data_IF_041214761141
#
_entry.id   IF_041214761141
#
_cell.length_a   1.000
_cell.length_b   1.000
_cell.length_c   1.000
_cell.angle_alpha   90.00
_cell.angle_beta   90.00
_cell.angle_gamma   90.00
#
_symmetry.space_group_name_H-M   'P 1'
#
loop_
_entity.id
_entity.type
_entity.pdbx_description
1 polymer ?
#
# COMPACT_ATOMS: atom_id res chain seq x y z
N UNK A 1 65.82 51.12 15.95
CA UNK A 1 65.96 50.28 16.63
C UNK A 1 64.08 49.72 16.57
N UNK A 2 63.97 48.72 16.84
CA UNK A 2 62.47 47.69 17.03
C UNK A 2 61.52 48.07 15.55
N UNK A 3 61.52 47.54 14.51
CA UNK A 3 60.52 46.91 13.82
C UNK A 3 60.66 45.40 13.32
N UNK A 4 61.16 44.81 14.12
CA UNK A 4 61.06 43.23 13.83
C UNK A 4 60.81 42.34 14.29
N UNK A 5 60.02 42.28 15.35
CA UNK A 5 59.27 41.22 15.81
C UNK A 5 58.29 40.53 16.00
N UNK A 6 57.50 41.11 15.32
CA UNK A 6 55.98 41.70 15.07
C UNK A 6 55.00 40.72 14.34
N UNK A 7 55.34 39.47 13.56
CA UNK A 7 54.03 38.67 13.25
C UNK A 7 53.78 37.38 14.20
N UNK A 8 55.13 36.82 14.80
CA UNK A 8 54.89 35.37 15.51
C UNK A 8 54.65 35.52 16.65
N UNK A 9 55.05 37.07 17.57
CA UNK A 9 54.56 37.46 18.71
C UNK A 9 53.19 37.74 18.96
N UNK A 10 52.96 38.49 17.96
CA UNK A 10 51.39 38.89 17.82
C UNK A 10 50.14 37.50 17.72
N UNK A 11 50.53 36.90 16.79
CA UNK A 11 49.72 35.23 17.17
C UNK A 11 49.79 34.79 18.41
N UNK A 12 50.83 34.27 18.85
CA UNK A 12 50.98 34.05 20.15
C UNK A 12 50.12 34.51 21.21
N UNK A 13 50.35 35.88 21.31
CA UNK A 13 49.59 36.34 22.29
C UNK A 13 47.95 36.67 21.34
N UNK A 14 46.99 36.75 20.52
CA UNK A 14 46.13 36.50 20.14
C UNK A 14 45.70 34.59 20.52
N UNK A 15 46.62 33.77 20.94
CA UNK A 15 46.01 32.62 21.01
C UNK A 15 45.83 32.65 23.18
N UNK A 16 46.40 33.36 23.48
CA UNK A 16 46.70 33.47 24.98
C UNK A 16 45.60 34.18 25.40
N UNK A 17 45.31 35.32 24.61
CA UNK A 17 44.16 35.77 24.28
C UNK A 17 42.30 35.47 24.54
N UNK A 18 42.57 34.29 23.66
CA UNK A 18 41.66 33.66 23.26
C UNK A 18 41.42 32.08 24.42
N UNK A 19 42.53 31.66 24.40
CA UNK A 19 42.76 30.86 25.82
C UNK A 19 42.19 30.71 26.84
N UNK A 20 42.72 32.62 27.54
CA UNK A 20 42.06 33.26 28.26
C UNK A 20 40.73 32.87 28.69
N UNK A 21 40.29 33.53 27.61
CA UNK A 21 38.56 34.10 27.33
C UNK A 21 37.35 32.49 27.45
N UNK A 22 38.15 31.81 26.45
CA UNK A 22 37.68 30.18 26.78
C UNK A 22 37.94 29.19 27.67
N UNK A 23 38.77 29.90 29.13
CA UNK A 23 38.75 28.93 30.29
C UNK A 23 37.49 28.31 30.93
N UNK A 24 37.98 27.02 31.15
CA UNK A 24 36.53 26.58 31.71
C UNK A 24 35.47 26.31 30.61
N UNK A 25 35.72 26.71 29.22
CA UNK A 25 34.56 26.24 28.34
C UNK A 25 35.05 24.45 28.19
N UNK A 26 33.51 24.05 28.18
CA UNK A 26 33.67 22.79 27.95
C UNK A 26 33.52 21.93 26.73
N UNK A 27 33.28 23.12 25.25
CA UNK A 27 32.80 22.59 24.43
C UNK A 27 34.50 23.23 23.53
N UNK A 28 35.02 24.07 23.78
CA UNK A 28 36.36 24.81 23.13
C UNK A 28 37.51 23.61 23.86
N UNK A 29 37.55 22.34 22.95
CA UNK A 29 39.13 21.25 23.12
C UNK A 29 39.70 21.83 23.10
N UNK A 30 40.09 23.06 22.20
CA UNK A 30 41.76 23.02 22.02
C UNK A 30 42.16 24.60 21.41
N UNK A 31 42.89 25.30 21.70
CA UNK A 31 43.51 26.30 21.49
C UNK A 31 44.76 25.80 20.81
N UNK A 32 45.03 26.54 18.89
CA UNK A 32 46.68 26.32 19.00
C UNK A 32 47.23 27.12 17.80
N UNK A 33 48.48 27.45 17.81
CA UNK A 33 49.08 28.47 17.00
C UNK A 33 49.51 27.49 15.70
N UNK A 34 49.14 27.39 14.42
CA UNK A 34 49.38 27.10 13.06
C UNK A 34 50.17 27.46 12.43
N UNK A 35 51.59 26.96 12.52
CA UNK A 35 52.49 27.57 11.95
C UNK A 35 52.98 29.69 11.50
N UNK A 36 52.74 29.97 13.21
CA UNK A 36 52.85 30.75 13.07
C UNK A 36 51.63 32.22 12.52
N UNK A 37 50.79 31.52 11.98
CA UNK A 37 49.91 32.60 10.80
C UNK A 37 48.95 32.72 10.94
N UNK A 38 47.96 31.83 11.65
CA UNK A 38 46.84 31.38 12.65
C UNK A 38 46.51 30.65 13.87
N UNK A 39 45.43 31.22 14.91
CA UNK A 39 45.13 30.22 15.80
C UNK A 39 43.63 30.16 15.23
N UNK A 40 43.75 28.37 15.42
CA UNK A 40 42.48 27.70 15.39
C UNK A 40 41.94 27.51 16.78
N UNK A 41 40.63 27.70 16.89
CA UNK A 41 40.20 27.28 18.16
C UNK A 41 39.25 25.69 17.47
N UNK A 42 39.42 24.80 18.31
CA UNK A 42 38.77 23.56 18.10
C UNK A 42 37.13 23.44 18.70
N UNK A 43 36.37 23.05 17.98
CA UNK A 43 34.79 22.55 19.23
C UNK A 43 34.45 21.66 18.62
N UNK A 44 34.12 20.74 19.98
CA UNK A 44 33.84 19.54 19.66
C UNK A 44 33.08 18.87 20.82
N UNK A 45 31.88 18.55 20.72
CA UNK A 45 30.95 17.79 21.78
C UNK A 45 31.10 16.42 21.04
N UNK A 46 29.78 15.60 21.43
CA UNK A 46 29.09 14.16 20.80
C UNK A 46 28.76 14.47 19.46
N UNK A 47 28.56 16.11 19.11
CA UNK A 47 27.09 15.85 17.82
C UNK A 47 28.11 16.78 16.68
N UNK A 48 28.99 17.60 17.05
CA UNK A 48 29.38 18.89 16.48
C UNK A 48 30.80 18.65 16.48
N UNK A 49 31.79 18.36 15.40
CA UNK A 49 33.28 18.87 15.51
C UNK A 49 33.55 19.86 14.63
N UNK A 50 33.79 21.23 14.59
CA UNK A 50 34.38 21.77 13.84
C UNK A 50 35.64 23.20 14.41
N UNK A 51 36.43 23.81 13.81
CA UNK A 51 37.63 24.71 14.17
C UNK A 51 36.96 26.24 13.82
N UNK A 52 37.57 27.02 14.37
CA UNK A 52 37.40 28.84 14.03
C UNK A 52 39.26 28.45 13.59
N UNK A 53 39.51 29.37 12.39
CA UNK A 53 40.60 29.22 12.40
C UNK A 53 40.75 30.80 12.13
N UNK A 54 41.41 31.80 13.38
CA UNK A 54 40.91 32.89 13.53
C UNK A 54 42.70 33.72 13.18
N UNK A 55 42.68 34.83 12.58
CA UNK A 55 43.77 35.59 11.80
C UNK A 55 44.19 36.79 12.36
N UNK A 56 45.20 37.11 12.22
CA UNK A 56 45.46 38.76 12.99
C UNK A 56 45.17 39.83 11.76
N UNK A 57 44.69 39.26 10.73
CA UNK A 57 44.03 40.53 10.47
C UNK A 57 42.14 40.90 10.12
N UNK A 58 42.13 40.25 11.48
CA UNK A 58 40.16 39.52 11.59
C UNK A 58 40.29 38.75 11.09
N UNK A 59 39.98 38.38 10.16
CA UNK A 59 39.93 37.00 9.18
C UNK A 59 39.37 36.31 10.28
N UNK A 60 37.79 35.28 9.78
CA UNK A 60 37.56 34.31 10.61
C UNK A 60 36.96 33.18 9.74
N UNK A 61 37.83 31.76 10.18
CA UNK A 61 37.05 30.48 8.61
C UNK A 61 36.66 29.48 9.77
N UNK A 62 35.07 28.81 9.51
CA UNK A 62 34.66 28.33 10.20
C UNK A 62 35.29 26.96 9.52
N UNK A 63 35.97 25.98 9.50
CA UNK A 63 36.42 24.73 9.63
C UNK A 63 36.01 23.42 9.84
N UNK A 64 34.50 22.63 8.95
CA UNK A 64 34.34 21.67 9.42
C UNK A 64 35.56 20.55 9.36
N UNK A 65 35.28 19.94 10.16
CA UNK A 65 36.31 19.07 10.96
C UNK A 65 36.02 17.31 10.52
N UNK A 66 34.78 17.05 10.30
CA UNK A 66 33.76 16.12 10.01
C UNK A 66 32.83 16.17 9.02
N UNK A 67 32.73 15.37 7.64
CA UNK A 67 31.23 15.12 7.10
C UNK A 67 30.06 15.46 7.52
N UNK A 68 29.73 14.96 8.68
CA UNK A 68 28.38 14.96 9.61
C UNK A 68 28.31 16.43 10.17
N UNK A 69 29.47 16.86 10.71
CA UNK A 69 29.10 18.41 10.93
C UNK A 69 28.61 19.25 9.72
N UNK A 70 29.49 19.09 8.96
CA UNK A 70 28.98 20.19 7.69
C UNK A 70 27.93 19.69 6.88
N UNK A 71 27.59 18.58 6.97
CA UNK A 71 26.29 18.12 6.12
C UNK A 71 24.96 18.38 6.99
N UNK A 72 25.47 18.19 8.46
CA UNK A 72 24.15 18.70 9.28
C UNK A 72 23.98 20.53 9.41
N UNK A 73 24.75 20.90 9.23
CA UNK A 73 24.77 22.78 8.93
C UNK A 73 24.32 23.10 7.61
N UNK A 74 24.85 22.39 6.73
CA UNK A 74 24.20 22.44 5.20
C UNK A 74 22.67 22.45 4.75
N UNK A 75 22.51 21.18 5.57
CA UNK A 75 21.14 20.76 5.65
C UNK A 75 20.30 21.87 6.28
N UNK A 76 20.37 22.41 7.77
CA UNK A 76 19.60 23.10 8.46
C UNK A 76 19.49 24.72 8.04
N UNK A 77 20.76 25.09 7.11
CA UNK A 77 20.78 26.24 6.43
C UNK A 77 20.21 26.56 5.34
N UNK A 78 19.86 25.24 4.52
CA UNK A 78 19.68 24.97 3.01
C UNK A 78 20.99 25.89 2.09
N UNK A 79 21.75 25.88 2.63
CA UNK A 79 23.74 26.38 2.14
C UNK A 79 24.55 25.15 2.33
N UNK A 80 24.87 25.18 0.71
CA UNK A 80 26.09 24.28 0.48
C UNK A 80 27.17 24.86 1.33
N UNK A 81 27.74 24.12 2.42
CA UNK A 81 29.25 24.86 3.45
C UNK A 81 30.37 23.96 2.53
N UNK A 82 31.37 24.29 2.05
CA UNK A 82 32.45 23.14 2.17
C UNK A 82 33.08 23.38 3.28
N UNK A 83 34.37 22.42 3.62
CA UNK A 83 35.16 21.98 4.05
C UNK A 83 35.79 23.18 4.84
N UNK A 84 35.98 24.57 4.54
CA UNK A 84 36.33 25.79 5.21
C UNK A 84 35.31 26.83 4.33
N UNK A 85 35.12 27.68 5.70
CA UNK A 85 34.01 28.72 4.70
C UNK A 85 34.29 30.01 5.31
N UNK A 86 34.48 31.35 4.61
CA UNK A 86 35.04 32.30 5.27
C UNK A 86 34.03 33.33 5.59
N UNK A 87 33.70 33.55 6.98
CA UNK A 87 32.23 33.65 7.96
C UNK A 87 32.57 35.62 7.74
N UNK A 88 33.86 36.14 8.27
CA UNK A 88 34.50 37.09 8.40
C UNK A 88 35.90 37.23 7.64
N UNK A 89 35.69 38.43 6.61
CA UNK A 89 37.33 39.17 6.23
C UNK A 89 37.17 40.48 6.27
N UNK A 90 38.67 40.57 7.08
CA UNK A 90 38.88 42.24 7.16
C UNK A 90 37.42 42.65 7.93
N UNK A 91 37.06 42.65 8.73
CA UNK A 91 35.78 43.37 9.41
C UNK A 91 34.46 42.96 9.33
N UNK A 92 34.79 42.64 8.09
CA UNK A 92 32.91 42.44 6.71
C UNK A 92 32.49 41.11 7.14
N UNK A 93 31.51 41.19 7.47
CA UNK A 93 30.97 39.42 7.26
C UNK A 93 30.56 39.36 5.95
N UNK A 94 31.31 38.18 5.60
CA UNK A 94 31.11 37.87 4.32
C UNK A 94 29.83 36.72 4.21
N UNK A 95 29.59 36.34 5.30
CA UNK A 95 28.21 35.28 5.10
C UNK A 95 27.34 35.27 5.92
N UNK A 96 25.91 35.51 5.24
CA UNK A 96 24.98 36.65 5.99
C UNK A 96 24.12 35.61 6.81
N UNK A 97 24.80 34.40 7.09
CA UNK A 97 24.19 33.31 8.23
C UNK A 97 24.24 33.87 9.46
N UNK A 98 25.41 34.45 9.59
CA UNK A 98 25.78 34.50 10.89
C UNK A 98 25.98 36.63 10.54
N UNK A 99 25.06 36.44 12.46
CA UNK A 99 24.66 37.84 12.21
C UNK A 99 25.51 38.00 13.94
N UNK A 100 26.89 38.86 13.41
CA UNK A 100 27.68 38.99 14.35
C UNK A 100 27.85 40.44 15.10
N UNK A 101 27.53 40.81 16.09
CA UNK A 101 27.23 42.06 16.74
C UNK A 101 28.95 42.26 17.31
N UNK A 102 29.07 41.27 18.09
CA UNK A 102 30.33 41.95 18.79
C UNK A 102 31.61 42.76 17.97
N UNK A 103 32.45 43.41 18.54
CA UNK A 103 33.13 44.18 17.66
C UNK A 103 34.94 43.85 17.86
N UNK A 104 35.21 43.10 18.70
CA UNK A 104 36.24 42.48 19.47
C UNK A 104 36.28 40.97 18.79
N UNK A 105 37.55 40.43 18.78
CA UNK A 105 38.07 38.86 18.25
C UNK A 105 37.36 37.93 19.50
N UNK A 106 38.08 37.77 20.70
CA UNK A 106 37.10 36.96 21.67
C UNK A 106 35.69 36.75 21.31
N UNK A 107 34.62 38.40 21.45
CA UNK A 107 33.39 37.97 21.52
C UNK A 107 32.83 37.58 20.43
N UNK A 108 33.21 38.31 19.42
CA UNK A 108 32.87 37.68 17.96
C UNK A 108 32.52 35.96 17.84
N UNK A 109 34.00 35.30 18.26
CA UNK A 109 34.36 33.97 18.58
C UNK A 109 33.11 33.14 19.10
N UNK A 110 33.13 33.99 20.11
CA UNK A 110 32.06 33.06 20.95
C UNK A 110 30.54 33.71 20.59
N UNK A 111 30.37 34.92 19.98
CA UNK A 111 28.65 34.49 19.41
C UNK A 111 29.12 33.64 17.91
N UNK A 112 29.66 32.86 17.16
CA UNK A 112 30.04 31.90 16.17
C UNK A 112 29.87 31.22 17.06
N UNK A 113 30.02 30.80 18.33
CA UNK A 113 30.07 29.62 18.51
C UNK A 113 29.20 29.27 19.19
N UNK A 114 27.98 29.81 20.27
CA UNK A 114 26.82 30.38 20.73
C UNK A 114 25.66 29.90 19.75
N UNK A 115 26.10 30.41 18.11
CA UNK A 115 25.11 30.83 17.46
C UNK A 115 24.99 29.05 16.94
N UNK A 116 26.25 28.32 16.19
CA UNK A 116 25.89 27.02 15.51
C UNK A 116 25.64 25.64 17.00
N UNK A 117 26.45 26.01 18.10
CA UNK A 117 25.66 25.17 19.51
C UNK A 117 24.29 25.18 19.75
N UNK A 118 23.77 26.57 19.52
CA UNK A 118 22.17 26.72 19.46
C UNK A 118 21.31 25.98 18.87
N UNK A 119 22.15 25.53 17.14
CA UNK A 119 20.88 24.92 16.44
C UNK A 119 21.07 23.67 16.88
N UNK A 120 22.25 23.03 17.53
CA UNK A 120 22.28 21.63 17.98
C UNK A 120 21.10 20.94 18.72
N UNK A 121 20.92 22.04 19.63
CA UNK A 121 19.45 22.05 20.76
C UNK A 121 18.51 22.29 19.82
N UNK A 122 18.21 22.04 18.51
CA UNK A 122 17.26 22.85 17.64
C UNK A 122 16.69 21.14 17.44
N UNK A 123 15.97 20.23 18.39
CA UNK A 123 15.28 19.30 18.61
C UNK A 123 13.97 18.98 17.08
N UNK A 124 14.46 19.81 16.50
CA UNK A 124 13.21 19.69 15.12
C UNK A 124 14.02 18.94 14.21
N UNK A 125 15.05 18.91 14.21
CA UNK A 125 15.80 18.41 13.05
C UNK A 125 16.10 16.69 13.20
N UNK A 126 16.55 16.35 14.64
CA UNK A 126 16.63 14.59 14.91
C UNK A 126 15.08 14.35 14.62
N UNK A 127 14.07 15.12 15.35
CA UNK A 127 12.54 14.52 14.95
C UNK A 127 12.08 14.40 13.47
N UNK A 128 12.81 15.12 12.48
CA UNK A 128 12.83 14.95 11.10
C UNK A 128 13.40 13.44 10.93
N UNK A 129 15.15 13.10 11.24
CA UNK A 129 15.72 12.33 10.71
C UNK A 129 14.93 10.83 11.53
N UNK A 130 14.21 11.05 12.68
CA UNK A 130 13.47 9.65 13.63
C UNK A 130 12.18 9.53 12.50
N UNK A 131 11.82 10.63 12.00
CA UNK A 131 10.44 10.16 11.00
C UNK A 131 10.60 9.41 10.11
N UNK A 132 11.34 9.77 9.13
CA UNK A 132 12.36 9.25 7.58
C UNK A 132 13.13 8.08 8.02
N UNK A 133 13.61 7.78 9.08
CA UNK A 133 13.61 6.55 9.17
C UNK A 133 12.62 5.55 9.47
N UNK A 134 11.58 5.99 10.49
CA UNK A 134 10.72 5.47 11.12
C UNK A 134 9.86 4.93 9.94
N UNK A 135 9.50 6.21 8.84
CA UNK A 135 9.18 5.86 7.65
C UNK A 135 10.03 4.76 6.65
N UNK A 136 10.55 4.70 6.52
CA UNK A 136 11.70 3.57 5.63
C UNK A 136 11.40 1.98 6.07
N UNK A 137 11.35 1.83 7.65
CA UNK A 137 11.40 1.08 8.19
C UNK A 137 10.48 0.34 7.97
N UNK A 138 8.68 0.94 8.06
CA UNK A 138 7.70 1.04 7.92
C UNK A 138 7.31 0.26 6.68
N UNK A 139 7.72 1.20 5.68
CA UNK A 139 7.80 0.56 4.09
C UNK A 139 8.68 -1.16 3.94
N UNK A 140 9.64 -0.78 4.36
CA UNK A 140 10.44 -2.58 4.52
C UNK A 140 9.52 -3.74 5.07
N UNK A 141 9.07 -3.04 6.19
CA UNK A 141 8.09 -4.09 7.02
C UNK A 141 7.09 -4.34 6.25
N UNK A 142 6.49 -3.63 5.40
CA UNK A 142 5.37 -4.05 5.03
C UNK A 142 5.41 -4.87 3.56
N UNK A 143 6.81 -3.95 2.51
CA UNK A 143 7.00 -4.99 1.71
C UNK A 143 7.49 -6.51 1.47
N UNK A 144 8.41 -6.82 2.92
CA UNK A 144 8.31 -7.97 3.68
C UNK A 144 6.62 -9.13 4.32
N UNK A 145 6.22 -8.30 4.92
CA UNK A 145 5.08 -9.09 4.92
C UNK A 145 4.36 -9.27 3.84
N UNK A 146 4.40 -8.40 2.93
CA UNK A 146 3.51 -8.68 1.52
C UNK A 146 3.99 -9.62 1.05
N UNK A 147 5.45 -9.86 0.60
CA UNK A 147 6.08 -11.16 0.18
C UNK A 147 6.03 -12.58 0.60
N UNK A 148 5.59 -12.34 1.79
CA UNK A 148 5.54 -13.79 2.96
C UNK A 148 4.41 -13.74 2.79
N UNK A 149 2.92 -12.80 2.13
CA UNK A 149 1.90 -13.26 1.96
C UNK A 149 1.15 -14.48 1.01
N UNK A 150 1.99 -12.95 -0.23
CA UNK A 150 2.62 -14.03 -1.64
C UNK A 150 2.60 -15.43 -1.74
N UNK A 151 4.11 -15.62 -1.33
CA UNK A 151 4.42 -16.63 -1.35
C UNK A 151 3.68 -17.61 -0.58
N UNK A 152 3.19 -17.72 0.89
CA UNK A 152 2.30 -18.34 1.59
C UNK A 152 1.06 -18.58 0.49
N UNK A 153 0.67 -17.83 -0.10
CA UNK A 153 -0.60 -18.12 -0.61
C UNK A 153 -0.36 -18.64 -2.00
N UNK A 154 0.93 -18.52 -2.99
CA UNK A 154 1.16 -19.53 -3.93
C UNK A 154 1.81 -20.46 -3.99
N UNK A 155 2.41 -20.99 -2.74
CA UNK A 155 2.61 -22.54 -2.11
C UNK A 155 0.92 -23.10 -1.82
N UNK A 156 0.59 -22.32 -1.67
CA UNK A 156 -1.04 -23.05 -0.84
C UNK A 156 -2.07 -23.34 -2.39
N UNK A 157 -1.93 -22.23 -2.91
CA UNK A 157 -3.34 -21.88 -4.07
C UNK A 157 -2.47 -22.90 -5.63
N UNK A 158 -0.83 -23.18 -5.54
CA UNK A 158 -0.60 -24.28 -6.80
C UNK A 158 -0.70 -25.70 -6.71
N UNK A 159 -1.59 -25.94 -5.90
CA UNK A 159 -1.68 -27.67 -5.99
C UNK A 159 -3.37 -28.11 -6.14
N UNK A 160 -4.17 -26.63 -5.64
CA UNK A 160 -5.24 -26.63 -5.65
C UNK A 160 -6.05 -26.15 -6.44
N UNK A 161 -5.83 -24.95 -6.75
CA UNK A 161 -6.26 -23.86 -7.82
C UNK A 161 -6.42 -24.11 -9.06
N UNK A 162 -7.36 -24.48 -10.13
CA UNK A 162 -7.49 -24.39 -11.40
C UNK A 162 -6.78 -22.97 -12.05
N UNK A 163 -6.73 -23.36 -13.42
CA UNK A 163 -6.82 -22.04 -14.23
C UNK A 163 -7.93 -21.61 -14.80
N UNK A 164 -8.00 -20.43 -15.19
CA UNK A 164 -9.17 -19.85 -15.58
C UNK A 164 -10.09 -20.41 -16.51
N UNK A 165 -9.36 -21.34 -17.55
CA UNK A 165 -9.68 -22.49 -18.68
C UNK A 165 -9.86 -23.73 -18.36
N UNK A 166 -9.51 -24.31 -16.83
CA UNK A 166 -9.66 -25.71 -16.51
C UNK A 166 -10.47 -25.52 -15.98
N UNK A 167 -11.36 -24.28 -14.98
CA UNK A 167 -11.98 -24.32 -13.89
C UNK A 167 -13.31 -24.22 -14.66
N UNK A 168 -13.59 -23.75 -16.34
CA UNK A 168 -14.33 -23.41 -16.96
C UNK A 168 -15.00 -24.99 -18.05
N UNK A 169 -13.52 -25.66 -18.13
CA UNK A 169 -13.86 -27.05 -18.36
C UNK A 169 -14.36 -27.95 -17.37
N UNK A 170 -13.79 -28.20 -16.60
CA UNK A 170 -14.45 -28.97 -15.47
C UNK A 170 -15.70 -28.40 -15.11
N UNK A 171 -16.28 -26.84 -14.75
CA UNK A 171 -17.52 -27.01 -14.65
C UNK A 171 -18.44 -27.67 -15.89
N UNK A 172 -18.04 -27.56 -16.75
CA UNK A 172 -18.89 -27.99 -18.46
C UNK A 172 -18.47 -29.53 -17.99
N UNK A 173 -17.79 -30.05 -18.02
CA UNK A 173 -17.64 -31.81 -18.25
C UNK A 173 -18.38 -32.78 -17.01
N UNK A 174 -18.12 -31.97 -16.09
CA UNK A 174 -18.93 -32.39 -14.97
C UNK A 174 -20.47 -32.07 -14.18
N UNK A 175 -20.86 -31.12 -14.86
CA UNK A 175 -22.11 -30.15 -14.69
C UNK A 175 -21.89 -29.85 -13.19
N UNK A 176 -20.90 -28.93 -12.79
CA UNK A 176 -20.57 -28.50 -11.57
C UNK A 176 -21.69 -27.36 -11.18
N UNK A 177 -22.16 -27.53 -10.08
CA UNK A 177 -22.60 -25.89 -9.75
C UNK A 177 -21.34 -25.18 -9.01
N UNK A 178 -21.39 -24.05 -8.89
CA UNK A 178 -20.08 -23.03 -8.46
C UNK A 178 -20.50 -21.67 -7.42
N UNK A 179 -19.82 -22.00 -6.33
CA UNK A 179 -19.84 -20.71 -5.62
C UNK A 179 -18.42 -20.12 -5.41
N UNK A 180 -18.85 -18.76 -5.80
CA UNK A 180 -17.28 -17.43 -6.05
C UNK A 180 -17.43 -17.12 -4.49
N UNK A 181 -16.17 -16.53 -4.65
CA UNK A 181 -15.61 -15.99 -3.85
C UNK A 181 -15.05 -14.61 -4.14
N UNK A 182 -15.31 -13.52 -4.25
CA UNK A 182 -14.70 -12.29 -4.15
C UNK A 182 -14.11 -11.66 -3.17
N UNK A 183 -13.54 -9.99 -3.67
CA UNK A 183 -13.59 -9.50 -2.59
C UNK A 183 -14.63 -9.00 -1.44
N UNK A 184 -16.03 -8.99 -1.92
CA UNK A 184 -16.57 -8.67 -1.17
C UNK A 184 -17.54 -10.07 -0.73
N UNK A 185 -17.44 -11.58 -0.56
CA UNK A 185 -17.57 -12.08 -0.44
C UNK A 185 -16.68 -12.44 1.22
N UNK A 186 -15.49 -12.11 0.58
CA UNK A 186 -14.23 -12.60 1.59
C UNK A 186 -14.20 -11.74 3.04
N UNK A 187 -15.25 -10.26 2.73
CA UNK A 187 -15.24 -9.47 3.49
C UNK A 187 -16.41 -9.54 4.27
N UNK A 188 -17.53 -10.21 4.07
CA UNK A 188 -18.82 -10.83 4.48
C UNK A 188 -18.53 -12.40 5.30
N UNK A 189 -17.46 -12.74 5.33
CA UNK A 189 -16.79 -13.92 5.81
C UNK A 189 -16.10 -13.64 6.62
N UNK A 190 -15.06 -13.16 6.58
CA UNK A 190 -14.00 -12.62 7.64
C UNK A 190 -14.25 -11.20 8.48
N UNK A 191 -15.32 -10.47 8.53
CA UNK A 191 -15.33 -9.44 9.25
C UNK A 191 -16.87 -8.60 9.59
N UNK A 192 -16.95 -7.87 10.19
CA UNK A 192 -17.86 -7.52 11.05
C UNK A 192 -18.77 -6.22 9.81
N UNK A 193 -18.13 -6.10 9.24
CA UNK A 193 -18.80 -4.60 8.03
C UNK A 193 -19.22 -4.75 7.04
N UNK A 194 -19.54 -5.98 6.09
CA UNK A 194 -20.18 -6.30 5.40
C UNK A 194 -19.36 -5.86 4.02
N UNK A 195 -20.01 -5.75 2.57
CA UNK A 195 -19.46 -5.25 1.41
C UNK A 195 -20.64 -4.27 1.10
N UNK A 196 -19.73 -3.49 -0.14
CA UNK A 196 -20.82 -2.35 -0.70
C UNK A 196 -22.46 -2.39 -0.96
N UNK A 197 -22.44 -3.44 -1.11
CA UNK A 197 -23.71 -4.02 -1.64
C UNK A 197 -24.53 -4.94 -0.50
N UNK A 198 -24.17 -5.73 0.40
CA UNK A 198 -24.64 -6.19 1.41
C UNK A 198 -23.68 -5.90 2.73
N UNK A 199 -24.62 -5.46 4.03
CA UNK A 199 -24.09 -5.27 5.69
C UNK A 199 -24.29 -6.40 6.15
N UNK A 200 -23.41 -6.78 7.20
CA UNK A 200 -23.00 -7.60 7.48
C UNK A 200 -23.84 -8.49 8.20
N UNK A 201 -24.11 -9.64 8.17
CA UNK A 201 -25.31 -10.86 8.60
C UNK A 201 -24.07 -11.85 9.47
N UNK A 202 -24.94 -12.17 10.37
CA UNK A 202 -24.49 -13.27 10.83
C UNK A 202 -24.53 -14.73 10.88
N UNK A 203 -25.90 -15.04 10.00
CA UNK A 203 -25.93 -16.06 9.34
C UNK A 203 -25.23 -16.03 7.85
N UNK A 204 -25.30 -14.80 7.24
CA UNK A 204 -24.25 -14.86 6.21
C UNK A 204 -22.84 -15.72 5.93
N UNK A 205 -22.23 -14.70 7.07
CA UNK A 205 -21.13 -15.19 7.88
C UNK A 205 -20.75 -16.28 8.11
N UNK A 206 -21.67 -17.16 8.83
CA UNK A 206 -21.67 -18.79 9.35
C UNK A 206 -21.37 -19.32 7.97
N UNK A 207 -22.62 -19.19 6.89
CA UNK A 207 -22.84 -19.99 5.95
C UNK A 207 -21.20 -19.75 4.46
N UNK A 208 -20.62 -18.85 4.54
CA UNK A 208 -19.92 -18.67 3.84
C UNK A 208 -18.59 -19.34 4.29
N UNK A 209 -18.30 -19.58 5.67
CA UNK A 209 -17.56 -20.21 6.45
C UNK A 209 -18.12 -21.43 6.21
N UNK A 210 -19.37 -21.93 6.21
CA UNK A 210 -19.38 -23.30 6.42
C UNK A 210 -18.97 -23.99 4.52
N UNK A 211 -19.38 -23.24 3.46
CA UNK A 211 -19.43 -23.81 2.48
C UNK A 211 -17.70 -23.55 2.12
N UNK A 212 -17.04 -22.95 2.71
CA UNK A 212 -15.42 -23.38 2.55
C UNK A 212 -15.03 -24.85 3.38
N UNK A 213 -15.97 -25.15 4.36
CA UNK A 213 -15.22 -25.78 5.34
C UNK A 213 -15.77 -27.22 5.00
N UNK A 214 -16.95 -27.54 4.47
CA UNK A 214 -17.50 -28.85 4.00
C UNK A 214 -16.74 -29.44 2.20
N UNK A 215 -16.51 -30.42 2.30
CA UNK A 215 -15.94 -31.16 0.82
C UNK A 215 -16.67 -31.75 0.25
N UNK A 216 -17.85 -30.95 -0.89
CA UNK A 216 -18.79 -31.31 -1.59
C UNK A 216 -18.69 -31.08 -3.13
N UNK A 217 -19.73 -31.62 -3.98
CA UNK A 217 -19.53 -31.45 -5.23
C UNK A 217 -19.55 -30.04 -5.93
N UNK A 218 -19.99 -29.18 -4.89
CA UNK A 218 -19.79 -27.58 -5.52
C UNK A 218 -18.40 -27.47 -5.55
N UNK A 219 -17.92 -26.74 -6.68
CA UNK A 219 -17.00 -26.21 -6.94
C UNK A 219 -16.75 -24.55 -6.30
N UNK A 220 -16.13 -24.44 -5.41
CA UNK A 220 -15.89 -23.16 -4.73
C UNK A 220 -14.07 -22.71 -5.19
N UNK A 221 -14.96 -21.19 -5.53
CA UNK A 221 -13.78 -20.38 -6.34
C UNK A 221 -13.41 -19.22 -5.92
N UNK A 222 -11.84 -19.36 -5.62
CA UNK A 222 -11.71 -17.97 -5.16
C UNK A 222 -10.67 -17.44 -6.26
N UNK A 223 -10.54 -15.73 -6.03
CA UNK A 223 -9.22 -15.16 -6.61
C UNK A 223 -7.98 -15.51 -7.16
N UNK A 224 -7.61 -15.93 -8.53
CA UNK A 224 -6.23 -16.44 -8.59
C UNK A 224 -5.13 -15.04 -8.28
N UNK A 225 -4.00 -15.59 -8.51
CA UNK A 225 -2.73 -15.02 -7.59
C UNK A 225 -2.81 -13.44 -9.28
N UNK A 226 -3.74 -12.18 -8.83
CA UNK A 226 -3.43 -11.38 -9.81
C UNK A 226 -2.35 -10.22 -8.86
N UNK A 227 -1.30 -10.54 -8.89
CA UNK A 227 0.40 -9.65 -8.63
C UNK A 227 -0.23 -8.33 -9.13
N UNK A 228 -0.21 -8.25 -10.38
CA UNK A 228 0.10 -6.94 -11.08
C UNK A 228 -1.21 -5.88 -10.43
N UNK A 229 -2.36 -6.24 -9.99
CA UNK A 229 -3.45 -5.06 -9.37
C UNK A 229 -2.88 -4.86 -7.63
N UNK A 230 -2.85 -3.67 -7.59
CA UNK A 230 -2.17 -3.22 -6.57
C UNK A 230 -3.33 -2.99 -5.57
N UNK A 231 -4.76 -3.37 -5.69
CA UNK A 231 -5.82 -3.28 -5.14
C UNK A 231 -5.56 -4.96 -4.37
N UNK A 232 -5.33 -6.08 -5.32
CA UNK A 232 -5.58 -7.35 -4.58
C UNK A 232 -4.08 -7.54 -3.97
N UNK A 233 -3.15 -7.03 -4.40
CA UNK A 233 -1.82 -6.84 -3.09
C UNK A 233 -2.18 -6.55 -1.66
N UNK A 234 -3.25 -5.37 -1.63
CA UNK A 234 -3.25 -5.35 -0.60
C UNK A 234 -5.23 -5.96 0.30
N UNK A 235 -5.33 -6.40 -0.06
CA UNK A 235 -6.59 -6.83 -0.18
C UNK A 235 -6.08 -8.27 0.57
N UNK A 236 -5.36 -9.07 -0.06
CA UNK A 236 -4.49 -10.29 0.03
C UNK A 236 -3.69 -10.07 1.55
N UNK A 237 -2.83 -8.88 1.86
CA UNK A 237 -1.89 -8.56 2.92
C UNK A 237 -3.04 -8.24 4.03
N UNK A 238 -4.35 -8.07 3.98
CA UNK A 238 -4.89 -7.92 5.39
C UNK A 238 -5.90 -9.07 5.50
N UNK A 239 -6.22 -9.99 4.62
CA UNK A 239 -7.71 -10.96 4.70
C UNK A 239 -7.00 -12.43 4.34
N UNK A 240 -5.97 -12.75 3.77
CA UNK A 240 -5.00 -14.19 3.26
C UNK A 240 -5.48 -14.85 4.60
N UNK A 241 -4.48 -14.08 5.85
CA UNK A 241 -4.28 -15.01 7.01
C UNK A 241 -5.64 -15.71 7.42
N UNK A 242 -6.55 -14.92 7.52
CA UNK A 242 -7.99 -14.92 8.16
C UNK A 242 -8.65 -16.06 7.20
N UNK A 243 -8.58 -15.90 6.12
CA UNK A 243 -9.36 -17.07 4.79
C UNK A 243 -9.06 -18.31 4.60
N UNK A 244 -7.51 -18.31 5.01
CA UNK A 244 -6.74 -19.87 4.07
C UNK A 244 -7.22 -20.48 5.69
N UNK A 245 -7.32 -20.14 6.83
CA UNK A 245 -7.67 -21.46 7.71
C UNK A 245 -9.24 -22.31 7.50
N UNK A 246 -9.71 -21.60 6.74
CA UNK A 246 -11.29 -22.21 6.60
C UNK A 246 -11.57 -23.03 5.56
N UNK A 247 -10.61 -22.77 4.14
CA UNK A 247 -10.31 -23.20 2.96
C UNK A 247 -9.91 -25.02 3.11
N UNK A 248 -11.17 -25.79 3.24
CA UNK A 248 -10.80 -27.47 3.16
C UNK A 248 -10.47 -28.31 2.03
N UNK A 249 -11.44 -27.15 0.39
CA UNK A 249 -11.24 -27.96 -0.26
C UNK A 249 -10.07 -28.47 -0.91
N UNK A 250 -10.36 -29.62 -1.47
CA UNK A 250 -8.83 -30.41 -2.77
C UNK A 250 -8.80 -29.36 -3.49
N UNK A 251 -9.81 -29.12 -4.37
CA UNK A 251 -10.22 -28.43 -5.82
C UNK A 251 -10.57 -27.46 -5.79
N UNK A 252 -9.69 -26.01 -5.91
CA UNK A 252 -10.50 -24.46 -6.34
C UNK A 252 -10.89 -24.10 -7.08
N UNK A 253 -11.75 -23.80 -7.81
CA UNK A 253 -11.84 -23.06 -8.94
C UNK A 253 -11.39 -21.26 -9.05
N UNK A 254 -11.22 -20.87 -10.25
CA UNK A 254 -10.72 -19.40 -10.19
C UNK A 254 -12.18 -18.47 -10.39
N UNK A 255 -12.16 -17.78 -9.82
CA UNK A 255 -13.40 -16.88 -9.38
C UNK A 255 -13.52 -15.68 -10.60
N UNK A 256 -12.18 -15.51 -10.96
CA UNK A 256 -12.14 -14.47 -12.24
C UNK A 256 -12.88 -15.00 -13.31
N UNK A 257 -13.25 -15.96 -13.40
CA UNK A 257 -14.17 -16.63 -14.49
C UNK A 257 -15.06 -15.58 -14.76
N UNK A 258 -15.82 -14.95 -14.38
CA UNK A 258 -16.43 -13.65 -14.27
C UNK A 258 -16.23 -12.58 -14.45
N UNK A 259 -15.20 -12.49 -14.64
CA UNK A 259 -14.44 -11.02 -14.34
C UNK A 259 -13.11 -10.41 -15.42
N UNK A 260 -13.38 -9.19 -15.81
CA UNK A 260 -12.69 -8.86 -16.73
C UNK A 260 -11.08 -9.22 -17.46
N UNK A 261 -10.42 -9.83 -15.93
CA UNK A 261 -9.03 -10.41 -16.18
C UNK A 261 -8.95 -11.77 -17.28
N UNK A 262 -10.24 -12.62 -16.82
CA UNK A 262 -10.43 -13.73 -17.90
C UNK A 262 -10.32 -13.79 -19.30
N UNK A 263 -11.60 -12.54 -19.80
CA UNK A 263 -11.53 -12.20 -21.02
C UNK A 263 -10.24 -11.26 -21.70
N UNK A 264 -9.43 -10.78 -20.95
CA UNK A 264 -8.01 -9.79 -21.47
C UNK A 264 -7.26 -11.15 -21.68
N UNK A 265 -6.96 -12.08 -20.77
CA UNK A 265 -6.11 -13.20 -20.56
C UNK A 265 -6.61 -14.15 -22.09
N UNK A 266 -7.56 -14.46 -21.85
CA UNK A 266 -8.47 -15.54 -23.11
C UNK A 266 -9.23 -14.76 -23.98
N UNK A 267 -9.76 -14.12 -24.26
CA UNK A 267 -10.34 -13.53 -25.37
C UNK A 267 -11.54 -14.12 -25.34
N UNK A 268 -12.23 -15.13 -27.03
CA UNK A 268 -13.17 -15.65 -27.25
C UNK A 268 -13.18 -16.82 -26.12
N UNK A 269 -12.08 -17.77 -25.99
CA UNK A 269 -12.14 -18.50 -25.20
C UNK A 269 -12.94 -18.97 -24.43
N UNK A 270 -13.01 -18.14 -23.45
CA UNK A 270 -13.73 -17.69 -22.22
C UNK A 270 -15.15 -17.70 -22.21
N UNK A 271 -15.33 -17.02 -23.50
CA UNK A 271 -16.84 -16.75 -23.65
C UNK A 271 -17.66 -17.81 -24.04
N UNK A 272 -16.94 -18.93 -25.36
CA UNK A 272 -16.94 -20.09 -26.28
C UNK A 272 -17.75 -20.73 -24.68
N UNK A 273 -16.62 -21.22 -24.32
CA UNK A 273 -16.58 -22.37 -22.86
C UNK A 273 -17.71 -22.44 -21.47
N UNK A 274 -18.43 -20.41 -21.71
CA UNK A 274 -19.75 -20.32 -20.86
C UNK A 274 -20.59 -20.54 -22.00
N UNK A 275 -20.61 -20.14 -22.81
CA UNK A 275 -21.88 -20.37 -24.13
C UNK A 275 -22.27 -21.85 -24.10
N UNK A 276 -21.02 -22.56 -23.72
CA UNK A 276 -21.40 -24.32 -24.45
C UNK A 276 -21.85 -24.82 -23.23
N UNK A 277 -21.55 -24.00 -21.26
CA UNK A 277 -22.07 -25.00 -20.42
C UNK A 277 -23.67 -24.67 -20.68
N UNK A 278 -24.51 -23.68 -21.18
CA UNK A 278 -25.72 -23.89 -21.10
C UNK A 278 -26.09 -23.89 -22.26
N UNK A 279 -25.84 -24.17 -23.56
CA UNK A 279 -26.37 -24.70 -24.81
C UNK A 279 -27.62 -25.46 -24.96
N UNK A 280 -28.63 -24.92 -25.02
CA UNK A 280 -29.97 -25.31 -25.01
C UNK A 280 -30.63 -25.85 -24.21
N UNK A 281 -30.55 -25.30 -22.78
CA UNK A 281 -30.78 -25.66 -21.25
C UNK A 281 -31.63 -24.71 -21.17
N UNK A 282 -32.87 -24.98 -20.16
CA UNK A 282 -33.72 -24.30 -19.65
C UNK A 282 -32.95 -23.54 -18.34
N UNK A 283 -32.87 -21.96 -18.11
CA UNK A 283 -32.42 -21.37 -17.38
C UNK A 283 -33.66 -20.50 -16.55
N UNK A 284 -33.21 -20.28 -15.72
CA UNK A 284 -33.74 -19.27 -14.36
C UNK A 284 -32.25 -18.51 -14.05
N UNK A 285 -32.30 -17.45 -14.69
CA UNK A 285 -31.79 -15.98 -14.08
C UNK A 285 -31.92 -15.63 -12.11
N UNK A 286 -31.28 -15.51 -11.42
CA UNK A 286 -31.47 -14.64 -10.00
C UNK A 286 -30.46 -13.77 -9.82
N UNK A 287 -31.58 -12.50 -9.96
CA UNK A 287 -30.98 -11.36 -10.05
C UNK A 287 -31.34 -10.08 -9.09
N UNK A 288 -30.79 -9.05 -8.89
CA UNK A 288 -31.67 -7.54 -8.62
C UNK A 288 -32.21 -7.15 -9.46
N UNK A 289 -33.19 -6.63 -9.71
CA UNK A 289 -34.78 -6.01 -10.42
C UNK A 289 -33.47 -4.88 -11.09
N UNK A 290 -32.73 -4.35 -10.12
CA UNK A 290 -31.72 -2.94 -11.09
C UNK A 290 -30.32 -3.33 -10.89
N UNK A 291 -30.57 -4.57 -11.25
CA UNK A 291 -28.74 -5.36 -11.50
C UNK A 291 -28.02 -5.08 -12.88
N UNK A 292 -26.95 -5.06 -12.87
CA UNK A 292 -26.30 -4.93 -14.08
C UNK A 292 -26.41 -6.07 -15.29
N UNK A 293 -27.02 -7.65 -14.10
CA UNK A 293 -26.93 -8.60 -15.32
C UNK A 293 -28.27 -8.30 -16.62
N UNK A 294 -27.67 -8.31 -18.09
CA UNK A 294 -28.44 -8.81 -19.03
C UNK A 294 -28.54 -9.99 -19.47
N UNK A 295 -30.12 -10.58 -19.28
CA UNK A 295 -30.19 -11.87 -19.95
C UNK A 295 -30.66 -11.67 -21.12
N UNK A 296 -30.83 -10.34 -21.93
CA UNK A 296 -30.69 -10.42 -23.40
C UNK A 296 -29.40 -10.24 -24.28
N UNK A 297 -28.06 -10.79 -23.74
CA UNK A 297 -26.79 -10.48 -23.83
C UNK A 297 -26.23 -11.66 -24.67
N UNK A 298 -25.52 -11.31 -25.46
CA UNK A 298 -24.65 -12.07 -26.61
C UNK A 298 -24.47 -13.81 -25.83
N UNK A 299 -24.03 -13.63 -24.78
CA UNK A 299 -23.37 -14.53 -24.34
C UNK A 299 -24.89 -16.03 -23.40
N UNK A 300 -25.99 -14.97 -23.47
CA UNK A 300 -26.96 -15.72 -23.33
C UNK A 300 -27.96 -16.64 -24.82
N UNK A 301 -27.55 -16.08 -26.04
CA UNK A 301 -28.21 -16.38 -27.27
C UNK A 301 -28.76 -17.48 -27.59
N UNK A 302 -27.55 -18.60 -27.31
CA UNK A 302 -28.16 -19.79 -27.23
C UNK A 302 -29.00 -21.04 -26.48
N UNK A 303 -29.60 -20.41 -25.16
CA UNK A 303 -30.83 -20.97 -24.30
C UNK A 303 -31.67 -21.40 -24.96
N UNK A 304 -32.56 -22.46 -24.63
CA UNK A 304 -33.70 -22.74 -24.94
C UNK A 304 -34.73 -22.40 -24.62
N UNK A 305 -35.10 -22.09 -22.75
CA UNK A 305 -35.81 -21.11 -22.28
C UNK A 305 -35.30 -20.23 -21.32
N UNK A 306 -35.77 -19.11 -21.04
CA UNK A 306 -34.90 -18.80 -19.86
C UNK A 306 -36.24 -17.79 -19.53
N UNK A 307 -36.63 -17.67 -17.66
CA UNK A 307 -37.06 -17.50 -16.56
C UNK A 307 -35.91 -16.08 -15.68
N UNK A 308 -37.14 -15.52 -15.08
CA UNK A 308 -36.46 -14.76 -14.00
C UNK A 308 -36.95 -14.62 -12.24
N UNK A 309 -36.37 -14.53 -11.15
CA UNK A 309 -36.51 -14.41 -9.99
C UNK A 309 -35.89 -12.89 -9.56
N UNK A 310 -36.48 -11.98 -9.57
CA UNK A 310 -36.03 -10.47 -9.27
C UNK A 310 -36.28 -10.18 -8.01
N UNK A 311 -34.81 -9.64 -7.28
CA UNK A 311 -34.96 -9.54 -5.91
C UNK A 311 -34.61 -8.00 -5.70
N UNK A 312 -34.32 -7.73 -4.13
CA UNK A 312 -33.63 -6.45 -4.09
C UNK A 312 -31.90 -6.32 -4.77
N UNK A 313 -31.25 -5.21 -4.99
CA UNK A 313 -30.28 -4.83 -5.57
C UNK A 313 -29.46 -5.23 -4.32
N UNK A 314 -29.38 -4.65 -3.32
CA UNK A 314 -29.02 -4.32 -2.16
C UNK A 314 -29.28 -5.08 -1.01
N UNK A 315 -28.31 -5.76 0.40
CA UNK A 315 -29.08 -6.64 1.14
C UNK A 315 -29.71 -7.80 0.88
N UNK A 316 -30.10 -8.55 -0.19
CA UNK A 316 -30.61 -9.32 -0.65
C UNK A 316 -30.44 -11.07 0.30
N UNK A 317 -29.20 -10.79 1.02
CA UNK A 317 -29.61 -11.99 2.00
C UNK A 317 -30.38 -11.90 2.76
N UNK A 318 -31.61 -10.92 3.24
CA UNK A 318 -32.60 -10.72 4.27
C UNK A 318 -33.67 -11.60 3.70
N UNK A 319 -33.75 -11.64 2.62
CA UNK A 319 -34.71 -12.26 1.65
C UNK A 319 -34.04 -13.83 1.50
N UNK A 320 -33.02 -14.62 1.79
CA UNK A 320 -32.25 -15.38 0.86
C UNK A 320 -33.28 -17.19 1.06
N UNK A 321 -33.92 -17.10 2.47
CA UNK A 321 -34.46 -18.02 2.77
C UNK A 321 -36.44 -17.95 1.64
N UNK A 322 -36.38 -16.84 1.05
CA UNK A 322 -37.95 -16.79 -0.11
C UNK A 322 -37.31 -16.57 -1.13
N UNK A 323 -36.38 -15.89 -1.37
CA UNK A 323 -35.41 -16.60 -3.04
C UNK A 323 -35.29 -18.26 -2.97
N UNK A 324 -34.96 -18.89 -2.04
CA UNK A 324 -34.13 -19.96 -2.40
C UNK A 324 -35.65 -21.00 -2.24
N UNK A 325 -36.95 -20.37 -1.47
CA UNK A 325 -38.20 -21.07 -1.70
C UNK A 325 -38.49 -21.27 -3.21
N UNK A 326 -38.36 -19.92 -3.69
CA UNK A 326 -38.89 -19.38 -5.38
C UNK A 326 -38.38 -19.88 -6.38
N UNK A 327 -36.99 -20.31 -6.04
CA UNK A 327 -36.24 -20.67 -6.91
C UNK A 327 -36.38 -22.70 -7.00
N UNK A 328 -36.79 -23.48 -5.26
CA UNK A 328 -37.22 -24.67 -5.45
C UNK A 328 -38.96 -24.64 -6.32
N UNK A 329 -39.36 -23.74 -6.25
CA UNK A 329 -40.55 -23.88 -6.91
C UNK A 329 -41.01 -23.70 -8.68
N UNK A 330 -39.50 -23.17 -9.20
CA UNK A 330 -39.17 -23.62 -10.60
C UNK A 330 -39.44 -24.79 -11.12
N UNK A 331 -40.36 -25.30 -12.24
CA UNK A 331 -40.43 -26.61 -12.73
C UNK A 331 -39.50 -25.99 -14.56
N UNK A 332 -38.49 -27.49 -14.58
CA UNK A 332 -38.09 -27.12 -15.95
C UNK A 332 -36.81 -26.26 -16.23
N UNK A 333 -36.31 -26.26 -14.98
CA UNK A 333 -34.96 -25.40 -14.80
C UNK A 333 -33.68 -26.50 -15.23
N UNK A 334 -33.18 -26.63 -15.99
CA UNK A 334 -31.65 -26.87 -16.00
C UNK A 334 -30.56 -26.67 -14.52
N UNK A 335 -30.26 -24.93 -14.88
CA UNK A 335 -29.50 -24.50 -14.23
C UNK A 335 -29.92 -22.85 -13.59
N UNK A 336 -29.92 -22.43 -12.76
CA UNK A 336 -30.00 -21.41 -12.35
C UNK A 336 -28.30 -20.33 -12.48
N UNK A 337 -28.66 -19.50 -12.82
CA UNK A 337 -27.68 -18.80 -13.25
C UNK A 337 -28.00 -17.13 -12.17
N UNK A 338 -27.12 -16.72 -11.04
CA UNK A 338 -26.90 -16.05 -10.12
C UNK A 338 -25.94 -15.02 -10.26
N UNK A 339 -26.53 -14.13 -10.17
CA UNK A 339 -25.86 -12.60 -10.00
C UNK A 339 -26.39 -11.87 -8.70
N UNK A 340 -25.94 -12.03 -7.63
CA UNK A 340 -26.63 -11.15 -6.30
C UNK A 340 -25.71 -10.95 -5.30
N UNK A 341 -24.29 -11.19 -5.49
CA UNK A 341 -23.17 -10.96 -4.81
C UNK A 341 -22.84 -12.05 -3.51
N UNK A 342 -22.64 -11.81 -2.26
CA UNK A 342 -22.63 -12.80 -1.60
C UNK A 342 -23.82 -13.48 -1.19
N UNK A 343 -24.89 -13.08 -0.99
CA UNK A 343 -26.63 -13.95 -1.63
C UNK A 343 -26.30 -14.99 -2.41
N UNK A 344 -25.55 -14.33 -3.75
CA UNK A 344 -25.73 -15.69 -4.87
C UNK A 344 -24.43 -16.93 -4.35
N UNK A 345 -23.24 -16.23 -3.96
CA UNK A 345 -22.90 -17.73 -3.31
C UNK A 345 -23.27 -18.22 -2.13
N UNK A 346 -24.00 -17.80 -1.62
CA UNK A 346 -24.79 -18.53 -0.32
C UNK A 346 -26.35 -19.15 -0.69
N UNK A 347 -26.65 -18.63 -2.13
CA UNK A 347 -27.86 -19.01 -2.87
C UNK A 347 -27.15 -20.30 -3.57
N UNK A 348 -26.08 -20.64 -4.52
CA UNK A 348 -25.85 -21.09 -4.87
C UNK A 348 -25.35 -22.50 -4.39
N UNK A 349 -25.02 -22.29 -3.22
CA UNK A 349 -24.63 -23.80 -2.15
C UNK A 349 -25.72 -24.54 -1.73
N UNK A 350 -26.76 -23.49 -1.25
CA UNK A 350 -28.30 -24.03 -0.96
C UNK A 350 -28.90 -24.62 -2.13
N UNK A 351 -28.85 -24.33 -2.87
CA UNK A 351 -29.41 -25.04 -4.67
C UNK A 351 -28.49 -26.19 -4.73
N UNK A 352 -27.41 -26.08 -4.94
CA UNK A 352 -26.70 -27.04 -4.79
C UNK A 352 -26.92 -28.34 -3.60
N UNK A 353 -27.19 -28.17 -2.72
CA UNK A 353 -27.44 -29.06 -1.26
C UNK A 353 -28.90 -29.44 -1.54
N UNK A 354 -29.54 -28.91 -2.01
CA UNK A 354 -31.18 -29.61 -2.94
C UNK A 354 -30.91 -30.26 -4.32
N UNK A 355 -29.78 -30.33 -4.99
CA UNK A 355 -29.68 -31.10 -6.02
C UNK A 355 -30.16 -30.08 -7.32
N UNK A 356 -30.01 -29.28 -7.41
CA UNK A 356 -29.88 -28.15 -8.30
C UNK A 356 -28.71 -27.86 -8.78
N UNK A 357 -28.67 -27.36 -10.04
CA UNK A 357 -27.32 -26.87 -10.41
C UNK A 357 -27.87 -25.44 -10.36
N UNK A 358 -26.42 -25.06 -9.70
CA UNK A 358 -26.51 -23.40 -9.65
C UNK A 358 -24.83 -22.81 -9.79
N UNK A 359 -25.27 -22.02 -10.82
CA UNK A 359 -23.68 -21.00 -11.21
C UNK A 359 -23.92 -19.42 -10.81
N UNK A 360 -23.10 -19.28 -9.73
CA UNK A 360 -22.57 -17.81 -9.52
C UNK A 360 -21.94 -17.06 -10.56
N UNK A 361 -22.86 -16.27 -11.42
CA UNK A 361 -22.02 -15.68 -12.59
C UNK A 361 -21.38 -14.34 -12.45
N UNK A 362 -22.41 -13.53 -11.34
CA UNK A 362 -21.41 -12.03 -10.67
C UNK A 362 -21.75 -11.10 -11.75
N UNK A 363 -20.91 -11.14 -12.61
CA UNK A 363 -20.72 -9.35 -13.25
C UNK A 363 -20.19 -10.40 -14.71
N UNK A 364 -20.78 -11.22 -15.03
CA UNK A 364 -20.71 -12.02 -16.38
C UNK A 364 -20.57 -11.30 -17.32
N UNK A 365 -21.76 -10.74 -18.07
CA UNK A 365 -21.94 -10.02 -18.84
C UNK A 365 -21.25 -8.47 -19.26
N UNK A 366 -20.96 -7.66 -17.85
CA UNK A 366 -20.52 -7.05 -17.44
C UNK A 366 -18.75 -6.63 -18.22
N UNK A 367 -18.57 -7.78 -17.44
CA UNK A 367 -17.00 -7.72 -18.11
C UNK A 367 -16.50 -8.63 -19.16
N UNK A 368 -17.86 -9.24 -19.75
CA UNK A 368 -17.47 -9.37 -21.62
C UNK A 368 -17.48 -7.95 -22.14
N UNK A 369 -18.70 -6.62 -21.82
CA UNK A 369 -18.94 -5.53 -22.28
C UNK A 369 -17.08 -4.75 -22.09
N UNK A 370 -16.58 -4.91 -20.91
CA UNK A 370 -15.70 -4.05 -20.58
C UNK A 370 -14.42 -4.32 -21.98
N UNK A 371 -14.30 -5.35 -21.57
CA UNK A 371 -13.32 -5.74 -22.82
C UNK A 371 -13.65 -5.80 -24.31
N UNK A 372 -14.93 -6.46 -24.51
CA UNK A 372 -15.05 -6.07 -25.99
C UNK A 372 -15.87 -5.24 -26.76
N UNK A 373 -16.26 -4.51 -25.63
CA UNK A 373 -17.48 -3.43 -26.13
C UNK A 373 -16.64 -2.17 -25.77
N UNK A 374 -15.55 -1.85 -25.04
CA UNK A 374 -14.89 -0.66 -24.11
C UNK A 374 -16.09 -0.15 -22.97
N UNK A 375 -16.87 -0.96 -22.24
CA UNK A 375 -17.59 -0.31 -20.97
C UNK A 375 -16.66 -0.42 -20.46
N UNK A 376 -16.90 0.78 -18.86
CA UNK A 376 -16.22 0.74 -17.62
C UNK A 376 -16.66 -0.13 -17.18
N UNK A 377 -15.74 -0.36 -16.34
CA UNK A 377 -15.37 -2.04 -15.07
C UNK A 377 -16.51 -2.27 -14.50
N UNK A 378 -17.54 -2.84 -14.42
CA UNK A 378 -18.75 -3.83 -13.51
C UNK A 378 -18.93 -3.05 -12.29
N UNK A 379 -17.72 -2.36 -11.37
CA UNK A 379 -17.45 -1.78 -10.08
C UNK A 379 -18.13 -0.24 -10.30
N UNK A 380 -17.70 0.75 -11.83
CA UNK A 380 -17.88 1.62 -12.09
C UNK A 380 -19.18 2.15 -12.64
N UNK A 381 -20.49 1.23 -12.84
CA UNK A 381 -21.64 1.60 -13.29
C UNK A 381 -22.15 1.76 -12.53
N UNK A 382 -22.97 2.95 -12.32
CA UNK A 382 -23.96 3.33 -11.72
C UNK A 382 -24.94 2.45 -11.68
N UNK A 383 -25.71 2.06 -10.67
CA UNK A 383 -27.47 1.66 -10.34
C UNK A 383 -27.96 3.02 -10.82
N UNK A 384 -29.01 2.79 -11.55
CA UNK A 384 -30.13 3.38 -11.81
C UNK A 384 -30.87 3.47 -10.58
N UNK A 385 -31.12 4.60 -10.00
CA UNK A 385 -31.85 4.85 -9.19
C UNK A 385 -33.24 4.94 -9.48
N UNK A 386 -33.97 3.72 -9.14
CA UNK A 386 -35.44 3.73 -9.66
C UNK A 386 -35.89 4.87 -9.01
N UNK A 387 -36.83 5.72 -9.92
CA UNK A 387 -37.69 6.97 -9.16
C UNK A 387 -38.89 5.89 -9.11
#
# INVERSE_FOLDING_TARGET
MDRLNTQPENIKKLSEILATHFTGNNIVTGIKVYKDVLVYLTVKNNNIHFALDVYLDSTIDLVFRNEETRNFYSEYFKYNFDIKNNILGKEEVLNKIFKISAKNIPDIVEEIISFLVSIENDSSIYLRKIAENVLTLSQRITEDNQSKILLDMEIFLKEKQLSILDTLKLIKEKELSIARFGDGEIRCMVTKNGCGFQKHDWKLMSELMKINQENSDLLVCYPSFLVYENFWLKFWREYWARVKCYIKQDVLGDAMITRPEAFYLHEHDVSKLWIDIWDNKNICFVTGKSSRLDSNHSLFSNLKNSSHIYTKNNNAYESIDEIYSNCLKQKNIDIFLIALGPTGTALAARLHNSGRRALDIGHLNNSFDTVFEGFVRPEQIYYEKNT
#
